data_IF_388009641971
#
_entry.id   IF_388009641971
#
_cell.length_a   1.000
_cell.length_b   1.000
_cell.length_c   1.000
_cell.angle_alpha   90.00
_cell.angle_beta   90.00
_cell.angle_gamma   90.00
#
_symmetry.space_group_name_H-M   'P 1'
#
loop_
_entity.id
_entity.type
_entity.pdbx_description
1 polymer ?
#
# COMPACT_ATOMS: atom_id res chain seq x y z
N UNK A 1 -9.95 -17.40 2.61
CA UNK A 1 -9.39 -18.41 1.39
C UNK A 1 -8.89 -18.13 0.13
N UNK A 2 -9.67 -17.11 0.04
CA UNK A 2 -8.98 -16.42 -1.17
C UNK A 2 -7.50 -15.77 -1.45
N UNK A 3 -7.42 -15.49 -0.34
CA UNK A 3 -5.88 -15.01 -0.47
C UNK A 3 -4.67 -15.71 -0.08
N UNK A 4 -5.11 -17.34 0.28
CA UNK A 4 -4.31 -18.12 0.23
C UNK A 4 -3.38 -18.58 -1.11
N UNK A 5 -4.80 -18.74 -2.06
CA UNK A 5 -5.08 -18.76 -3.61
C UNK A 5 -3.96 -18.36 -4.55
N UNK A 6 -3.88 -16.58 -3.60
CA UNK A 6 -3.17 -15.70 -4.37
C UNK A 6 -1.75 -15.53 -4.18
N UNK A 7 -1.09 -16.30 -2.88
CA UNK A 7 0.21 -16.31 -2.93
C UNK A 7 0.46 -17.52 -3.27
N UNK A 8 -0.56 -18.87 -3.56
CA UNK A 8 -0.27 -20.25 -4.24
C UNK A 8 0.19 -19.91 -5.66
N UNK A 9 -0.42 -19.33 -6.52
CA UNK A 9 -0.56 -18.68 -7.52
C UNK A 9 0.42 -17.59 -7.96
N UNK A 10 1.19 -16.48 -7.10
CA UNK A 10 2.17 -15.79 -7.21
C UNK A 10 3.62 -16.37 -6.86
N UNK A 11 3.57 -17.49 -6.14
CA UNK A 11 4.38 -18.10 -5.86
C UNK A 11 5.14 -19.07 -7.19
N UNK A 12 3.93 -19.70 -8.66
CA UNK A 12 4.50 -19.95 -9.82
C UNK A 12 5.06 -19.18 -10.98
N UNK A 13 4.64 -17.48 -10.60
CA UNK A 13 4.77 -16.82 -11.36
C UNK A 13 6.32 -15.88 -10.89
N UNK A 14 7.03 -16.12 -11.91
CA UNK A 14 8.50 -15.51 -11.88
C UNK A 14 8.66 -13.85 -12.58
N UNK A 15 7.63 -13.48 -12.36
CA UNK A 15 7.47 -12.06 -12.83
C UNK A 15 6.49 -11.33 -12.15
N UNK A 16 6.03 -10.23 -11.08
CA UNK A 16 5.02 -10.04 -10.46
C UNK A 16 4.47 -8.94 -10.64
N UNK A 17 3.56 -8.19 -11.37
CA UNK A 17 3.29 -6.69 -11.18
C UNK A 17 1.62 -6.67 -10.59
N UNK A 18 2.38 -6.00 -9.69
CA UNK A 18 0.59 -5.28 -9.10
C UNK A 18 0.07 -4.12 -9.37
N UNK A 19 -1.15 -3.93 -9.61
CA UNK A 19 -2.25 -2.76 -9.82
C UNK A 19 -2.59 -2.59 -8.56
N UNK A 20 -2.40 -1.25 -7.98
CA UNK A 20 -3.72 -0.81 -6.56
C UNK A 20 -3.05 0.54 -7.47
N UNK A 21 -4.34 1.22 -6.33
CA UNK A 21 -4.82 2.99 -6.78
C UNK A 21 -3.85 3.57 -5.56
N UNK A 22 -3.88 2.98 -4.26
CA UNK A 22 -3.56 3.67 -2.69
C UNK A 22 -3.29 2.45 -2.16
N UNK A 23 -1.62 1.94 -2.13
CA UNK A 23 -1.18 0.98 -1.65
C UNK A 23 -0.63 1.65 -0.26
N UNK A 24 -0.87 2.75 0.14
CA UNK A 24 -0.06 3.72 0.97
C UNK A 24 -1.23 4.26 2.20
N UNK A 25 -2.99 3.95 1.93
CA UNK A 25 -3.56 4.20 3.04
C UNK A 25 -3.89 2.82 3.35
N UNK A 26 -3.10 1.22 3.16
CA UNK A 26 -3.28 0.04 3.91
C UNK A 26 -2.55 0.30 5.08
N UNK A 27 -3.25 -0.46 6.25
CA UNK A 27 -2.99 -1.06 7.65
C UNK A 27 -1.54 -1.66 6.97
N UNK A 28 -0.69 -1.44 8.18
CA UNK A 28 1.02 -1.71 8.13
C UNK A 28 0.99 -3.45 7.71
N UNK A 29 -0.08 -4.07 7.69
CA UNK A 29 -0.51 -5.65 7.55
C UNK A 29 -0.75 -5.71 5.77
N UNK A 30 -1.67 -4.73 5.60
CA UNK A 30 -2.23 -4.96 4.18
C UNK A 30 -0.91 -4.17 3.30
N UNK A 31 0.15 -3.05 3.53
CA UNK A 31 1.29 -3.23 2.68
C UNK A 31 2.26 -4.46 2.45
N UNK A 32 2.27 -4.90 3.74
CA UNK A 32 2.97 -6.12 4.09
C UNK A 32 2.97 -7.56 3.06
N UNK A 33 1.23 -7.72 3.35
CA UNK A 33 0.25 -8.39 2.50
C UNK A 33 1.40 -8.11 0.75
N UNK A 34 0.96 -6.69 0.67
CA UNK A 34 1.28 -6.43 -0.82
C UNK A 34 2.49 -7.02 -1.42
N UNK A 35 4.03 -6.63 -0.64
CA UNK A 35 4.96 -6.38 -0.62
C UNK A 35 5.34 -8.41 -0.62
N UNK A 36 4.58 -9.07 -0.08
CA UNK A 36 4.54 -10.56 0.23
C UNK A 36 4.47 -11.14 -1.38
N UNK A 37 3.22 -10.60 -1.41
CA UNK A 37 2.40 -11.10 -3.10
C UNK A 37 3.90 -10.97 -4.40
N UNK A 38 3.71 -9.41 -4.21
CA UNK A 38 5.11 -9.06 -4.84
C UNK A 38 6.55 -9.50 -5.21
N UNK A 39 6.10 -10.47 -3.84
CA UNK A 39 8.07 -11.40 -4.07
C UNK A 39 8.95 -10.53 -3.18
N UNK A 40 8.51 -9.07 -2.97
CA UNK A 40 9.78 -8.16 -2.27
C UNK A 40 10.20 -8.98 -0.82
N UNK A 41 11.43 -8.90 -0.67
CA UNK A 41 12.69 -9.15 0.23
C UNK A 41 11.89 -8.64 1.71
N UNK A 42 11.62 -7.12 1.76
CA UNK A 42 10.71 -7.30 2.96
C UNK A 42 9.54 -7.98 3.57
N UNK A 43 9.01 -8.21 2.64
CA UNK A 43 7.65 -8.75 2.55
C UNK A 43 7.30 -10.29 2.99
N UNK A 44 9.09 -10.71 2.60
CA UNK A 44 9.19 -12.00 3.67
C UNK A 44 9.48 -12.27 5.17
N UNK A 45 9.37 -10.93 5.84
CA UNK A 45 9.69 -10.82 7.35
C UNK A 45 8.63 -11.42 7.77
N UNK A 46 8.89 -11.91 9.02
CA UNK A 46 7.35 -11.98 9.97
C UNK A 46 6.58 -10.79 9.91
N UNK A 47 5.06 -10.90 10.40
CA UNK A 47 4.43 -9.70 9.62
C UNK A 47 4.77 -8.86 11.38
N UNK A 48 5.13 -9.22 12.49
CA UNK A 48 6.19 -9.34 13.93
C UNK A 48 7.03 -7.92 13.50
N UNK A 49 8.16 -8.42 12.67
CA UNK A 49 9.41 -7.82 12.35
C UNK A 49 9.12 -6.94 11.45
N UNK A 50 8.41 -6.97 10.35
CA UNK A 50 7.64 -5.72 9.83
C UNK A 50 7.34 -4.80 10.38
N UNK A 51 6.58 -4.61 11.33
CA UNK A 51 6.01 -3.93 12.25
C UNK A 51 6.86 -3.07 12.98
N UNK A 52 7.57 -3.79 13.74
CA UNK A 52 8.79 -3.71 14.74
C UNK A 52 9.84 -2.52 13.82
N UNK A 53 10.15 -2.30 12.38
CA UNK A 53 10.64 -2.11 11.26
C UNK A 53 10.38 -1.02 10.67
N UNK A 54 9.11 -0.84 10.77
CA UNK A 54 8.16 -0.05 9.51
C UNK A 54 6.94 0.52 10.06
N UNK A 55 6.74 0.07 11.24
CA UNK A 55 5.02 0.91 11.90
C UNK A 55 5.55 1.41 12.57
N UNK A 56 4.26 2.61 13.00
CA UNK A 56 3.97 2.91 14.45
C UNK A 56 4.50 4.60 14.56
N UNK A 57 5.52 5.24 14.06
CA UNK A 57 5.97 6.52 13.44
C UNK A 57 6.03 7.32 11.79
N UNK A 58 6.10 8.30 12.21
CA UNK A 58 6.34 9.20 10.72
C UNK A 58 8.19 8.42 10.36
N UNK A 59 8.69 8.88 11.01
CA UNK A 59 10.14 7.83 10.68
C UNK A 59 9.94 6.88 10.45
N UNK A 60 9.51 5.86 10.57
CA UNK A 60 9.85 4.40 10.23
C UNK A 60 9.23 3.98 8.68
N UNK A 61 7.72 4.58 8.63
CA UNK A 61 7.21 5.37 7.43
C UNK A 61 8.03 6.05 6.18
N UNK A 62 9.07 6.64 6.65
CA UNK A 62 9.80 7.28 5.70
C UNK A 62 11.18 6.01 5.28
N UNK A 63 11.71 5.23 5.94
CA UNK A 63 12.35 4.09 5.37
C UNK A 63 11.65 3.10 5.08
N UNK A 64 10.38 3.18 5.36
CA UNK A 64 9.43 2.30 4.49
C UNK A 64 9.33 2.55 3.11
N UNK A 65 9.12 4.02 2.78
CA UNK A 65 9.12 4.22 1.60
C UNK A 65 10.45 4.16 0.70
N UNK A 66 11.79 4.46 1.26
CA UNK A 66 12.91 4.39 0.74
C UNK A 66 13.11 3.10 0.55
N UNK A 67 13.09 1.91 1.14
CA UNK A 67 13.01 1.04 1.01
C UNK A 67 12.43 0.46 -0.24
N UNK A 68 11.17 0.81 -0.53
CA UNK A 68 10.16 0.18 -1.41
C UNK A 68 10.81 1.05 -2.74
N UNK A 69 11.05 2.49 -2.95
CA UNK A 69 11.10 3.28 -3.92
C UNK A 69 11.46 3.03 -5.20
N UNK A 70 12.24 1.84 -5.35
CA UNK A 70 12.68 1.51 -6.93
C UNK A 70 11.74 0.63 -7.05
N UNK A 71 10.70 -0.12 -6.42
CA UNK A 71 9.73 -0.85 -6.59
C UNK A 71 8.42 -0.74 -6.89
N UNK A 72 8.15 0.84 -6.73
CA UNK A 72 6.78 1.57 -6.47
C UNK A 72 7.13 2.91 -7.56
N UNK A 73 6.27 2.73 -8.76
CA UNK A 73 6.29 3.48 -9.25
C UNK A 73 4.43 4.08 -8.98
N UNK A 74 4.54 5.62 -8.71
CA UNK A 74 3.63 6.62 -8.35
C UNK A 74 3.75 7.82 -8.84
N UNK A 75 2.37 8.16 -10.13
CA UNK A 75 2.79 9.13 -10.52
C UNK A 75 1.02 9.86 -9.66
N UNK A 76 1.57 11.13 -9.35
CA UNK A 76 0.32 11.97 -9.09
C UNK A 76 -0.46 12.78 -9.88
N UNK A 77 -1.72 13.32 -9.59
CA UNK A 77 -2.53 14.07 -10.82
C UNK A 77 -1.75 15.42 -10.84
N UNK A 78 -0.63 15.80 -10.40
CA UNK A 78 -0.20 17.28 -11.07
C UNK A 78 0.15 16.46 -12.85
N UNK A 79 0.52 15.50 -13.20
CA UNK A 79 0.67 14.83 -14.15
C UNK A 79 -0.38 15.66 -15.49
N UNK A 80 -1.68 15.60 -14.89
CA UNK A 80 -3.09 16.16 -15.39
C UNK A 80 -3.26 17.59 -15.30
N UNK A 81 -2.38 18.60 -16.82
CA UNK A 81 -2.63 19.68 -16.58
C UNK A 81 -4.62 19.97 -16.82
N UNK A 82 -4.89 19.94 -17.45
CA UNK A 82 -6.14 19.98 -17.71
C UNK A 82 -7.75 19.40 -16.45
N UNK A 83 -6.88 18.54 -15.51
CA UNK A 83 -7.77 17.87 -14.87
C UNK A 83 -8.56 19.32 -13.84
N UNK A 84 -9.59 19.22 -14.11
CA UNK A 84 -10.66 20.10 -13.14
C UNK A 84 -9.92 19.75 -11.20
N UNK A 85 -10.03 21.03 -10.41
CA UNK A 85 -9.89 20.80 -9.35
C UNK A 85 -10.72 19.88 -8.33
N UNK A 86 -10.27 19.37 -7.20
CA UNK A 86 -10.92 18.72 -6.35
C UNK A 86 -11.69 19.39 -5.05
N UNK A 87 -13.57 19.66 -5.45
CA UNK A 87 -13.98 19.86 -4.17
C UNK A 87 -13.79 18.47 -3.22
N UNK A 88 -13.83 19.05 -1.85
CA UNK A 88 -14.63 18.41 -0.80
C UNK A 88 -15.89 19.40 -0.32
N UNK A 89 -16.90 18.90 -0.10
CA UNK A 89 -18.29 19.37 0.79
C UNK A 89 -18.43 18.72 1.89
N UNK A 90 -18.36 18.72 3.30
CA UNK A 90 -18.85 18.19 4.16
C UNK A 90 -20.51 18.65 4.59
N UNK A 91 -21.47 17.82 4.57
CA UNK A 91 -22.04 18.62 5.14
C UNK A 91 -23.34 17.55 6.54
N UNK A 92 -23.12 18.59 7.70
CA UNK A 92 -22.90 17.96 8.79
C UNK A 92 -24.52 17.52 9.10
N UNK A 93 -24.90 16.54 9.81
CA UNK A 93 -26.56 16.01 10.01
C UNK A 93 -26.39 16.46 11.46
N UNK A 94 -27.74 16.64 11.60
CA UNK A 94 -28.21 17.06 12.57
C UNK A 94 -29.23 15.66 13.06
N UNK A 95 -29.10 14.34 13.95
CA UNK A 95 -29.80 13.81 14.28
C UNK A 95 -30.90 14.50 15.31
N UNK A 96 -32.41 13.69 14.80
CA UNK A 96 -33.25 14.34 15.33
C UNK A 96 -33.04 13.12 16.97
N UNK A 97 -33.53 13.88 17.97
CA UNK A 97 -34.26 12.86 19.29
C UNK A 97 -35.42 12.37 18.96
#
# INVERSE_FOLDING_TARGET
AWTRHGFDIAAQVQNRYLLTGTPVLNREAELHTLLRLSGHPIGQLPLNEFCERFAGSPEFRKTLRDEISDWMLRRRKDVLPNLKGKQRQTVPVILSQ
#
